data_IF_574948382474
#
_entry.id   IF_574948382474
#
_cell.length_a   1.000
_cell.length_b   1.000
_cell.length_c   1.000
_cell.angle_alpha   90.00
_cell.angle_beta   90.00
_cell.angle_gamma   90.00
#
_symmetry.space_group_name_H-M   'P 1'
#
loop_
_entity.id
_entity.type
_entity.pdbx_description
1 polymer ?
2 polymer ?
3 non-polymer ?
4 non-polymer ?
5 non-polymer ?
6 non-polymer ?
7 non-polymer ?
8 non-polymer ?
9 water ?
#
# COMPACT_ATOMS: atom_id res chain seq x y z
N UNK A 9 -15.49 -19.94 2.05
CA UNK A 9 -14.33 -19.38 1.31
C UNK A 9 -14.83 -18.52 0.14
N UNK A 10 -14.49 -17.22 0.13
CA UNK A 10 -14.67 -16.37 -1.05
C UNK A 10 -13.41 -16.51 -1.93
N UNK A 11 -13.54 -16.26 -3.27
CA UNK A 11 -12.38 -16.40 -4.18
C UNK A 11 -11.14 -15.70 -3.61
N UNK A 12 -10.01 -16.43 -3.48
CA UNK A 12 -8.76 -15.93 -2.87
C UNK A 12 -8.34 -14.50 -3.27
N UNK A 13 -8.58 -14.09 -4.52
CA UNK A 13 -8.23 -12.72 -4.97
C UNK A 13 -9.14 -11.64 -4.32
N UNK A 14 -10.29 -12.04 -3.77
CA UNK A 14 -11.24 -11.12 -3.09
C UNK A 14 -11.14 -11.04 -1.53
N UNK A 15 -10.43 -12.00 -0.97
CA UNK A 15 -10.10 -12.04 0.45
C UNK A 15 -9.55 -10.74 1.05
N UNK A 16 -8.67 -9.99 0.32
CA UNK A 16 -8.12 -8.72 0.85
C UNK A 16 -9.14 -7.64 1.11
N UNK A 17 -10.32 -7.74 0.49
CA UNK A 17 -11.43 -6.85 0.82
C UNK A 17 -12.03 -7.14 2.21
N UNK A 18 -11.76 -8.31 2.78
CA UNK A 18 -12.23 -8.66 4.13
C UNK A 18 -11.28 -8.21 5.21
N UNK A 19 -11.80 -7.37 6.09
CA UNK A 19 -11.01 -6.82 7.16
C UNK A 19 -10.37 -7.89 8.01
N UNK A 20 -11.07 -8.97 8.31
CA UNK A 20 -10.46 -10.02 9.13
C UNK A 20 -9.30 -10.71 8.43
N UNK A 21 -9.31 -10.83 7.09
CA UNK A 21 -8.16 -11.39 6.37
C UNK A 21 -6.97 -10.42 6.52
N UNK A 22 -7.27 -9.14 6.42
CA UNK A 22 -6.25 -8.12 6.54
C UNK A 22 -5.67 -8.13 7.93
N UNK A 23 -6.51 -8.17 8.96
CA UNK A 23 -6.01 -8.25 10.34
C UNK A 23 -5.06 -9.46 10.49
N UNK A 24 -5.37 -10.58 9.83
CA UNK A 24 -4.57 -11.82 10.00
C UNK A 24 -3.13 -11.65 9.50
N UNK A 25 -2.91 -10.72 8.58
CA UNK A 25 -1.56 -10.52 8.06
C UNK A 25 -0.60 -9.98 9.11
N UNK A 26 -1.10 -9.38 10.19
CA UNK A 26 -0.23 -8.66 11.14
C UNK A 26 0.31 -9.58 12.23
N UNK A 27 0.92 -10.69 11.81
CA UNK A 27 1.34 -11.72 12.72
C UNK A 27 2.32 -11.17 13.75
N UNK A 28 3.31 -10.41 13.29
CA UNK A 28 4.33 -9.91 14.20
C UNK A 28 4.44 -8.39 14.30
N UNK A 29 3.34 -7.72 14.00
CA UNK A 29 3.27 -6.28 14.12
C UNK A 29 3.60 -5.85 15.53
N UNK A 30 4.45 -4.86 15.68
CA UNK A 30 4.93 -4.48 16.99
C UNK A 30 4.06 -3.47 17.73
N UNK A 31 3.11 -2.84 17.07
CA UNK A 31 2.31 -1.83 17.76
C UNK A 31 0.96 -2.42 18.16
N UNK A 32 0.79 -2.69 19.44
CA UNK A 32 -0.42 -3.31 19.92
C UNK A 32 -1.22 -2.32 20.79
N UNK A 33 -1.94 -2.83 21.77
CA UNK A 33 -2.82 -2.03 22.57
C UNK A 33 -2.06 -0.90 23.24
N UNK A 34 -2.64 0.29 23.23
CA UNK A 34 -1.98 1.52 23.73
C UNK A 34 -1.56 2.47 22.61
N UNK A 35 -1.43 1.91 21.43
CA UNK A 35 -1.01 2.63 20.24
C UNK A 35 -2.22 2.95 19.36
N UNK A 36 -2.04 3.96 18.51
CA UNK A 36 -3.04 4.30 17.51
C UNK A 36 -3.01 3.29 16.38
N UNK A 37 -1.82 2.83 15.98
CA UNK A 37 -1.73 1.98 14.81
C UNK A 37 -1.74 0.50 15.15
N UNK A 38 -2.79 0.07 15.84
CA UNK A 38 -2.95 -1.34 16.15
C UNK A 38 -3.32 -2.11 14.88
N UNK A 39 -3.13 -3.43 14.89
CA UNK A 39 -3.53 -4.23 13.72
C UNK A 39 -4.98 -4.01 13.27
N UNK A 40 -5.92 -3.93 14.23
CA UNK A 40 -7.33 -3.63 13.91
C UNK A 40 -7.44 -2.32 13.18
N UNK A 41 -6.79 -1.28 13.69
CA UNK A 41 -6.88 0.01 13.04
C UNK A 41 -6.18 -0.01 11.69
N UNK A 42 -5.07 -0.70 11.60
CA UNK A 42 -4.33 -0.74 10.32
C UNK A 42 -5.20 -1.45 9.28
N UNK A 43 -5.85 -2.54 9.70
CA UNK A 43 -6.67 -3.35 8.78
C UNK A 43 -7.90 -2.56 8.38
N UNK A 44 -8.50 -1.85 9.33
CA UNK A 44 -9.62 -0.95 9.04
C UNK A 44 -9.27 0.04 7.95
N UNK A 45 -8.05 0.56 7.99
CA UNK A 45 -7.61 1.59 7.02
C UNK A 45 -7.22 1.02 5.68
N UNK A 46 -7.13 -0.32 5.56
CA UNK A 46 -6.89 -0.97 4.27
C UNK A 46 -5.52 -1.63 4.13
N UNK A 47 -4.72 -1.63 5.21
CA UNK A 47 -3.36 -2.11 5.18
C UNK A 47 -3.23 -3.61 5.43
N UNK A 48 -2.27 -4.20 4.72
CA UNK A 48 -1.75 -5.54 4.98
C UNK A 48 -0.28 -5.37 5.45
N UNK A 49 0.13 -6.23 6.39
CA UNK A 49 1.50 -6.26 6.86
C UNK A 49 2.37 -7.06 5.89
N UNK A 50 3.38 -6.38 5.33
CA UNK A 50 4.31 -6.96 4.35
C UNK A 50 5.75 -6.82 4.84
N UNK A 51 6.10 -7.51 5.92
CA UNK A 51 7.38 -7.21 6.49
C UNK A 51 8.53 -7.72 5.60
N UNK A 52 9.67 -7.09 5.79
CA UNK A 52 10.97 -7.59 5.28
C UNK A 52 12.00 -7.53 6.42
N UNK A 53 13.18 -8.12 6.20
CA UNK A 53 14.32 -7.95 7.11
C UNK A 53 14.61 -6.44 7.16
N UNK A 54 14.78 -5.85 5.98
CA UNK A 54 15.02 -4.40 5.81
C UNK A 54 13.94 -3.50 6.46
N UNK A 55 12.66 -3.87 6.31
CA UNK A 55 11.54 -3.06 6.75
C UNK A 55 10.46 -3.93 7.44
N UNK A 56 10.61 -4.22 8.74
CA UNK A 56 9.70 -5.12 9.49
C UNK A 56 8.29 -4.57 9.78
N UNK A 57 8.16 -3.24 9.70
CA UNK A 57 6.88 -2.57 9.86
C UNK A 57 6.33 -2.13 8.51
N UNK A 58 6.81 -2.71 7.40
CA UNK A 58 6.28 -2.31 6.10
C UNK A 58 4.83 -2.76 5.93
N UNK A 59 3.99 -1.82 5.56
CA UNK A 59 2.57 -2.08 5.36
C UNK A 59 2.14 -1.56 4.01
N UNK A 60 1.24 -2.29 3.33
CA UNK A 60 0.72 -1.89 2.00
C UNK A 60 -0.84 -1.83 1.98
N UNK A 61 -1.38 -0.77 1.37
CA UNK A 61 -2.82 -0.68 1.17
C UNK A 61 -3.22 -1.74 0.20
N UNK A 62 -4.23 -2.58 0.51
CA UNK A 62 -4.56 -3.65 -0.44
C UNK A 62 -5.16 -3.09 -1.66
N UNK A 63 -5.60 -1.85 -1.62
CA UNK A 63 -6.43 -1.34 -2.72
C UNK A 63 -5.71 -0.40 -3.72
N UNK A 64 -4.87 0.49 -3.18
CA UNK A 64 -4.07 1.44 -4.02
C UNK A 64 -2.62 1.10 -4.02
N UNK A 65 -2.22 0.16 -3.18
CA UNK A 65 -0.89 -0.42 -3.18
C UNK A 65 0.21 0.55 -2.68
N UNK A 66 -0.18 1.64 -2.05
CA UNK A 66 0.77 2.47 -1.36
C UNK A 66 1.45 1.72 -0.22
N UNK A 67 2.78 1.88 -0.14
CA UNK A 67 3.63 1.18 0.81
C UNK A 67 4.22 2.18 1.83
N UNK A 68 3.94 1.95 3.10
CA UNK A 68 4.39 2.85 4.14
C UNK A 68 5.08 2.14 5.23
N UNK A 69 6.08 2.82 5.76
CA UNK A 69 6.94 2.28 6.78
C UNK A 69 7.30 3.41 7.73
N UNK A 70 8.06 3.04 8.73
CA UNK A 70 8.52 3.99 9.74
C UNK A 70 7.38 4.44 10.63
N UNK A 71 6.54 3.49 11.03
CA UNK A 71 5.37 3.80 11.84
C UNK A 71 5.82 4.17 13.27
N UNK A 72 5.16 5.15 13.84
CA UNK A 72 5.29 5.49 15.25
C UNK A 72 3.95 5.13 15.94
N UNK A 73 3.98 4.90 17.27
CA UNK A 73 2.77 4.54 18.06
C UNK A 73 1.56 5.45 17.90
N UNK A 74 1.81 6.76 17.83
CA UNK A 74 0.75 7.78 17.67
C UNK A 74 0.24 7.97 16.25
N UNK A 75 0.76 7.23 15.28
CA UNK A 75 0.28 7.34 13.91
C UNK A 75 -1.12 6.77 13.78
N UNK A 76 -2.04 7.58 13.29
CA UNK A 76 -3.36 7.14 12.93
C UNK A 76 -3.37 6.62 11.50
N UNK A 77 -3.57 5.29 11.32
CA UNK A 77 -3.53 4.69 10.00
C UNK A 77 -4.39 5.32 8.94
N UNK A 78 -5.59 5.77 9.29
CA UNK A 78 -6.47 6.44 8.33
C UNK A 78 -5.85 7.74 7.85
N UNK A 79 -5.40 8.53 8.82
CA UNK A 79 -4.80 9.83 8.56
C UNK A 79 -3.53 9.63 7.71
N UNK A 80 -2.66 8.69 8.08
CA UNK A 80 -1.49 8.38 7.25
C UNK A 80 -1.88 7.97 5.83
N UNK A 81 -2.91 7.16 5.70
CA UNK A 81 -3.34 6.69 4.37
C UNK A 81 -3.82 7.88 3.59
N UNK A 82 -4.59 8.75 4.22
CA UNK A 82 -5.10 9.93 3.52
C UNK A 82 -3.93 10.86 3.06
N UNK A 83 -2.92 11.01 3.93
CA UNK A 83 -1.82 11.99 3.72
C UNK A 83 -1.00 11.52 2.51
N UNK A 84 -0.70 10.21 2.50
CA UNK A 84 0.18 9.60 1.51
C UNK A 84 -0.52 9.11 0.29
N UNK A 85 -1.81 8.83 0.35
CA UNK A 85 -2.50 8.37 -0.88
C UNK A 85 -3.91 8.85 -0.90
N UNK A 86 -4.04 10.16 -1.11
CA UNK A 86 -5.30 10.88 -0.98
C UNK A 86 -6.33 10.45 -2.00
N UNK A 87 -5.91 9.91 -3.14
CA UNK A 87 -6.84 9.47 -4.20
C UNK A 87 -7.34 8.02 -4.08
N UNK A 88 -6.91 7.27 -3.08
CA UNK A 88 -7.33 5.85 -2.93
C UNK A 88 -8.86 5.75 -2.72
N UNK A 89 -9.56 5.14 -3.67
CA UNK A 89 -11.03 4.97 -3.59
C UNK A 89 -11.47 4.23 -2.30
N UNK A 90 -10.61 3.41 -1.69
CA UNK A 90 -11.03 2.67 -0.51
C UNK A 90 -11.38 3.61 0.64
N UNK A 91 -10.70 4.74 0.66
CA UNK A 91 -10.91 5.73 1.66
C UNK A 91 -12.30 6.38 1.56
N UNK A 92 -12.96 6.29 0.42
CA UNK A 92 -14.30 6.81 0.23
C UNK A 92 -15.39 5.75 0.44
N UNK A 93 -15.03 4.55 0.84
CA UNK A 93 -15.96 3.50 0.97
C UNK A 93 -16.52 3.69 2.38
N UNK A 94 -17.78 4.06 2.49
CA UNK A 94 -18.37 4.17 3.81
C UNK A 94 -19.07 2.92 4.35
N UNK A 95 -19.54 2.09 3.43
CA UNK A 95 -20.25 0.84 3.81
C UNK A 95 -19.31 -0.27 4.30
N UNK A 96 -19.89 -1.21 5.04
CA UNK A 96 -19.21 -2.48 5.29
C UNK A 96 -19.22 -3.35 4.00
N UNK A 97 -18.30 -4.30 3.92
CA UNK A 97 -18.19 -5.21 2.78
C UNK A 97 -19.55 -5.84 2.40
N UNK A 98 -20.21 -6.43 3.37
CA UNK A 98 -21.47 -7.09 3.12
C UNK A 98 -22.56 -6.19 2.62
N UNK A 99 -22.41 -4.86 2.80
CA UNK A 99 -23.43 -3.91 2.41
C UNK A 99 -23.17 -3.41 1.02
N UNK A 100 -21.99 -3.65 0.47
CA UNK A 100 -21.71 -3.27 -0.91
C UNK A 100 -22.67 -4.01 -1.85
N UNK A 101 -23.11 -3.36 -2.93
CA UNK A 101 -23.83 -4.08 -3.95
C UNK A 101 -22.83 -4.83 -4.79
N UNK A 102 -23.30 -5.85 -5.50
CA UNK A 102 -22.45 -6.52 -6.43
C UNK A 102 -21.84 -5.56 -7.47
N UNK A 103 -22.68 -4.69 -8.04
CA UNK A 103 -22.22 -3.69 -9.02
C UNK A 103 -21.11 -2.83 -8.40
N UNK A 104 -21.31 -2.40 -7.17
CA UNK A 104 -20.31 -1.62 -6.45
C UNK A 104 -19.04 -2.41 -6.19
N UNK A 105 -19.19 -3.64 -5.75
CA UNK A 105 -18.02 -4.49 -5.57
C UNK A 105 -17.23 -4.68 -6.86
N UNK A 106 -17.90 -4.98 -7.96
CA UNK A 106 -17.24 -5.17 -9.22
C UNK A 106 -16.51 -3.89 -9.66
N UNK A 107 -17.15 -2.75 -9.50
CA UNK A 107 -16.52 -1.47 -9.84
C UNK A 107 -15.27 -1.26 -8.96
N UNK A 108 -15.38 -1.51 -7.65
CA UNK A 108 -14.22 -1.41 -6.79
C UNK A 108 -13.10 -2.35 -7.22
N UNK A 109 -13.47 -3.56 -7.62
CA UNK A 109 -12.46 -4.49 -8.06
C UNK A 109 -11.77 -4.06 -9.39
N UNK A 110 -12.50 -3.50 -10.33
CA UNK A 110 -11.88 -2.93 -11.54
C UNK A 110 -10.97 -1.78 -11.19
N UNK A 111 -11.27 -1.04 -10.15
CA UNK A 111 -10.50 0.15 -9.79
C UNK A 111 -9.25 -0.32 -9.09
N UNK A 112 -9.41 -1.33 -8.26
CA UNK A 112 -8.22 -1.97 -7.68
C UNK A 112 -7.24 -2.51 -8.76
N UNK A 113 -7.80 -3.15 -9.81
CA UNK A 113 -6.98 -3.70 -10.89
C UNK A 113 -6.21 -2.59 -11.64
N UNK A 114 -6.88 -1.47 -11.95
CA UNK A 114 -6.25 -0.27 -12.50
C UNK A 114 -5.18 0.22 -11.57
N UNK A 115 -5.41 0.14 -10.26
CA UNK A 115 -4.40 0.56 -9.29
C UNK A 115 -3.14 -0.32 -9.30
N UNK A 116 -3.34 -1.62 -9.48
CA UNK A 116 -2.26 -2.56 -9.49
C UNK A 116 -1.36 -2.37 -10.74
N UNK A 117 -1.99 -2.13 -11.89
CA UNK A 117 -1.33 -1.76 -13.14
C UNK A 117 -0.51 -0.49 -12.92
N UNK A 118 -1.14 0.49 -12.29
CA UNK A 118 -0.52 1.76 -12.01
C UNK A 118 0.71 1.62 -11.12
N UNK A 119 0.60 0.79 -10.06
CA UNK A 119 1.74 0.48 -9.20
C UNK A 119 2.88 -0.21 -9.98
N UNK A 120 2.57 -1.22 -10.77
CA UNK A 120 3.59 -1.91 -11.55
C UNK A 120 4.25 -0.92 -12.52
N UNK A 121 3.43 -0.10 -13.20
CA UNK A 121 3.95 0.91 -14.13
C UNK A 121 4.94 1.84 -13.45
N UNK A 122 4.56 2.22 -12.23
CA UNK A 122 5.35 3.10 -11.41
C UNK A 122 6.64 2.39 -11.02
N UNK A 123 6.59 1.12 -10.65
CA UNK A 123 7.82 0.48 -10.22
C UNK A 123 8.76 0.30 -11.42
N UNK A 124 8.20 -0.03 -12.59
CA UNK A 124 8.99 -0.14 -13.82
C UNK A 124 9.68 1.18 -14.23
N UNK A 125 8.95 2.29 -14.19
CA UNK A 125 9.50 3.62 -14.40
C UNK A 125 10.65 3.93 -13.45
N UNK A 126 10.51 3.58 -12.18
CA UNK A 126 11.53 3.88 -11.17
C UNK A 126 12.79 3.09 -11.45
N UNK A 127 12.61 1.83 -11.83
CA UNK A 127 13.73 0.97 -12.09
C UNK A 127 14.50 1.46 -13.33
N UNK A 128 13.77 1.79 -14.38
CA UNK A 128 14.35 2.31 -15.58
C UNK A 128 15.13 3.59 -15.31
N UNK A 129 14.55 4.50 -14.52
CA UNK A 129 15.20 5.79 -14.24
C UNK A 129 16.45 5.62 -13.42
N UNK A 130 16.48 4.68 -12.49
CA UNK A 130 17.70 4.36 -11.75
C UNK A 130 18.85 4.01 -12.75
N UNK A 131 18.54 3.19 -13.73
CA UNK A 131 19.49 2.79 -14.71
C UNK A 131 19.84 3.99 -15.59
N UNK A 132 18.85 4.74 -16.04
CA UNK A 132 19.10 5.87 -16.97
C UNK A 132 20.02 6.88 -16.30
N UNK A 133 19.87 7.12 -15.00
CA UNK A 133 20.77 8.05 -14.31
C UNK A 133 22.21 7.60 -14.33
N UNK A 134 22.44 6.32 -14.03
CA UNK A 134 23.79 5.80 -14.05
C UNK A 134 24.38 5.86 -15.44
N UNK A 135 23.59 5.50 -16.44
CA UNK A 135 24.08 5.58 -17.80
C UNK A 135 24.41 7.07 -18.16
N UNK A 136 23.47 7.97 -17.85
CA UNK A 136 23.62 9.37 -18.17
C UNK A 136 24.89 9.93 -17.51
N UNK A 137 25.08 9.61 -16.24
CA UNK A 137 26.30 9.94 -15.52
C UNK A 137 27.57 9.48 -16.23
N UNK A 138 27.58 8.24 -16.68
CA UNK A 138 28.77 7.75 -17.36
C UNK A 138 29.07 8.54 -18.65
N UNK A 139 28.02 8.87 -19.39
CA UNK A 139 28.22 9.44 -20.71
C UNK A 139 28.61 10.89 -20.51
N UNK A 140 28.09 11.50 -19.45
CA UNK A 140 28.45 12.86 -19.07
C UNK A 140 29.97 12.95 -18.79
N UNK A 141 30.51 11.86 -18.23
CA UNK A 141 31.98 11.86 -17.96
C UNK A 141 32.76 11.79 -19.27
N UNK A 142 32.34 10.90 -20.16
CA UNK A 142 32.96 10.82 -21.48
C UNK A 142 32.85 12.16 -22.23
N UNK A 143 31.69 12.81 -22.21
CA UNK A 143 31.50 14.07 -22.94
C UNK A 143 32.41 15.15 -22.37
N UNK A 144 32.74 15.01 -21.10
CA UNK A 144 33.56 15.95 -20.41
C UNK A 144 35.02 15.80 -20.82
N UNK A 145 35.38 14.68 -21.45
CA UNK A 145 36.73 14.44 -21.97
C UNK A 145 36.90 15.10 -23.34
N UNK A 146 38.10 15.61 -23.56
CA UNK A 146 38.53 15.97 -24.91
C UNK A 146 38.79 14.72 -25.80
N UNK B 1 4.20 7.79 9.55
CA UNK B 1 4.83 6.87 8.58
C UNK B 1 5.19 7.66 7.33
N UNK B 2 6.01 7.04 6.47
CA UNK B 2 6.54 7.67 5.25
C UNK B 2 6.60 6.65 4.09
N UNK B 4 7.67 4.10 1.33
CA UNK B 4 8.85 3.24 1.24
C UNK B 4 9.57 3.62 -0.06
#
# INVERSE_FOLDING_TARGET
GSHEMGAPTLPPAWQPFLKDHRISTFKNWPFLEGCACTPERMAEAGFIHCPTENEPDLAQCFFCFKELEGWEPDDDPIEEHKKHSSGCAFLSVKKQFEELTLGEFLKLDRERAKNKIAKETNNKKKEFEETAKKVRRAIEQLAAMD
ARXK
#
